data_IF_179618902013
#
_entry.id   IF_179618902013
#
_cell.length_a   1.000
_cell.length_b   1.000
_cell.length_c   1.000
_cell.angle_alpha   90.00
_cell.angle_beta   90.00
_cell.angle_gamma   90.00
#
_symmetry.space_group_name_H-M   'P 1'
#
loop_
_entity.id
_entity.type
_entity.pdbx_description
1 polymer ?
#
# COMPACT_ATOMS: atom_id res chain seq x y z
N UNK A 1 4.83 -17.37 -11.43
CA UNK A 1 5.40 -17.50 -10.25
C UNK A 1 6.96 -17.83 -10.69
N UNK A 2 7.77 -15.96 -10.38
CA UNK A 2 9.51 -16.20 -10.44
C UNK A 2 9.53 -16.25 -9.10
N UNK A 3 10.59 -17.42 -8.43
CA UNK A 3 10.94 -17.62 -7.19
C UNK A 3 11.79 -16.83 -7.43
N UNK A 4 11.96 -14.95 -6.61
CA UNK A 4 13.56 -14.55 -6.63
C UNK A 4 14.12 -15.24 -5.36
N UNK A 5 15.23 -15.98 -5.79
CA UNK A 5 15.93 -16.59 -5.16
C UNK A 5 16.19 -15.78 -3.57
N UNK A 6 15.60 -16.38 -2.35
CA UNK A 6 16.47 -15.44 -1.39
C UNK A 6 17.34 -15.91 -1.49
N UNK A 7 19.10 -15.26 -1.24
CA UNK A 7 20.19 -15.46 -1.20
C UNK A 7 20.35 -15.37 0.28
N UNK A 8 19.72 -16.25 1.21
CA UNK A 8 20.04 -16.32 2.56
C UNK A 8 21.42 -15.76 2.93
N UNK A 9 22.00 -15.04 3.00
CA UNK A 9 23.45 -14.42 3.72
C UNK A 9 23.31 -14.52 5.16
N UNK A 10 23.16 -15.95 5.12
CA UNK A 10 23.79 -16.54 6.50
C UNK A 10 25.77 -16.65 6.96
N UNK A 11 26.05 -15.58 7.24
CA UNK A 11 27.24 -16.01 8.20
C UNK A 11 28.64 -15.57 7.36
N UNK A 12 28.71 -15.17 6.73
CA UNK A 12 30.01 -14.96 5.70
C UNK A 12 30.73 -13.55 5.55
N UNK A 13 30.23 -12.42 6.14
CA UNK A 13 30.69 -11.14 5.89
C UNK A 13 31.39 -11.09 7.38
N UNK A 14 32.49 -12.06 8.21
CA UNK A 14 33.28 -11.28 9.30
C UNK A 14 34.71 -11.98 8.35
N UNK A 15 35.00 -12.26 7.04
CA UNK A 15 36.84 -12.52 6.63
C UNK A 15 37.41 -11.52 6.64
N UNK A 16 37.13 -10.61 6.14
CA UNK A 16 37.77 -9.26 5.72
C UNK A 16 37.91 -8.16 6.93
N UNK A 17 38.55 -7.59 7.17
CA UNK A 17 39.55 -6.37 7.56
C UNK A 17 41.08 -6.08 9.17
N UNK A 18 41.39 -6.70 8.64
CA UNK A 18 42.80 -5.94 8.88
C UNK A 18 43.57 -4.72 8.43
N UNK A 19 42.78 -4.12 7.86
CA UNK A 19 43.30 -3.10 7.16
C UNK A 19 42.65 -1.88 7.92
N UNK A 20 43.95 -1.36 8.24
CA UNK A 20 43.94 0.10 9.16
C UNK A 20 43.76 0.95 8.42
N UNK A 21 42.42 1.46 8.13
CA UNK A 21 41.95 2.28 6.84
C UNK A 21 41.76 4.01 7.96
N UNK A 22 42.61 4.01 9.29
CA UNK A 22 42.12 4.88 10.15
C UNK A 22 40.67 5.38 10.65
N UNK A 23 39.75 5.02 10.27
CA UNK A 23 38.59 4.88 10.80
C UNK A 23 38.02 4.66 11.76
N UNK A 24 37.32 5.02 13.16
CA UNK A 24 36.69 4.91 13.70
C UNK A 24 35.89 4.20 13.97
N UNK A 25 35.04 3.35 14.27
CA UNK A 25 34.15 1.86 14.50
C UNK A 25 32.82 2.50 14.62
N UNK A 26 32.42 3.16 14.51
CA UNK A 26 31.48 4.23 14.19
C UNK A 26 31.67 4.63 12.88
N UNK A 27 32.34 5.56 12.65
CA UNK A 27 32.37 6.00 11.02
C UNK A 27 32.69 3.95 10.07
N UNK A 28 32.82 3.51 10.59
CA UNK A 28 33.10 1.63 9.72
C UNK A 28 31.51 1.20 9.53
N UNK A 29 31.05 1.65 10.67
CA UNK A 29 29.10 1.10 10.74
C UNK A 29 28.30 2.21 9.97
N UNK A 30 28.72 3.33 10.07
CA UNK A 30 28.03 3.95 9.22
C UNK A 30 28.76 3.80 7.60
N UNK A 31 29.28 3.28 7.42
CA UNK A 31 29.83 3.23 6.12
C UNK A 31 29.18 2.13 5.24
N UNK A 32 29.31 0.65 6.20
CA UNK A 32 28.42 -0.90 6.14
C UNK A 32 27.16 -0.49 5.84
N UNK A 33 26.29 0.68 6.75
CA UNK A 33 25.00 1.24 6.65
C UNK A 33 24.81 1.63 5.19
N UNK A 34 25.37 2.77 5.43
CA UNK A 34 25.63 3.45 3.57
C UNK A 34 25.52 2.47 2.67
N UNK A 35 26.55 1.33 2.59
CA UNK A 35 27.01 0.72 1.34
C UNK A 35 25.66 -0.72 1.53
N UNK A 36 25.20 -0.94 2.38
CA UNK A 36 24.09 -1.57 2.73
C UNK A 36 22.91 -0.93 2.11
N UNK A 37 22.08 -0.01 2.75
CA UNK A 37 21.36 1.12 1.78
C UNK A 37 21.01 1.30 0.46
N UNK A 38 22.41 1.63 -0.03
CA UNK A 38 22.90 1.58 -1.26
C UNK A 38 22.80 0.19 -2.50
N UNK A 39 23.27 -1.23 -1.43
CA UNK A 39 22.82 -2.53 -1.87
C UNK A 39 21.48 -2.55 -2.16
N UNK A 40 20.62 -2.30 -0.89
CA UNK A 40 19.60 -2.60 -0.61
C UNK A 40 18.10 -1.39 0.22
N UNK A 41 18.48 -0.96 -1.75
CA UNK A 41 17.98 0.20 -1.86
C UNK A 41 16.12 0.31 -1.27
N UNK A 42 15.76 1.15 -0.22
CA UNK A 42 14.16 0.77 0.22
C UNK A 42 13.21 1.14 -0.76
N UNK A 43 13.86 1.83 -1.90
CA UNK A 43 12.97 1.73 -2.88
C UNK A 43 12.82 1.44 -4.01
N UNK A 44 14.06 0.27 -3.69
CA UNK A 44 13.83 -1.41 -4.49
C UNK A 44 13.04 -1.91 -4.09
N UNK A 45 12.97 -1.94 -2.37
CA UNK A 45 12.10 -2.95 -1.74
C UNK A 45 13.41 -3.91 -0.55
N UNK A 46 12.62 -3.85 0.26
CA UNK A 46 12.70 -5.17 1.41
C UNK A 46 11.99 -5.87 1.64
N UNK A 47 12.86 -7.23 1.86
CA UNK A 47 11.78 -8.39 1.89
C UNK A 47 11.24 -8.26 3.57
N UNK A 48 9.66 -8.61 4.01
CA UNK A 48 9.19 -8.41 4.83
C UNK A 48 7.79 -9.27 5.58
N UNK A 49 7.63 -9.61 6.30
CA UNK A 49 6.64 -10.14 6.93
C UNK A 49 5.84 -8.71 7.25
N UNK A 50 4.65 -8.88 7.05
CA UNK A 50 3.49 -8.03 7.30
C UNK A 50 2.34 -8.66 7.89
N UNK A 51 1.80 -7.85 9.22
CA UNK A 51 0.31 -8.08 9.67
C UNK A 51 -0.47 -7.09 9.10
N UNK A 52 -1.47 -7.38 8.72
CA UNK A 52 -2.50 -6.95 8.34
C UNK A 52 -4.04 -6.59 9.24
N UNK A 53 -4.22 -5.18 9.33
CA UNK A 53 -5.64 -5.26 10.29
C UNK A 53 -6.65 -6.21 10.17
N UNK A 54 -6.77 -6.67 8.82
CA UNK A 54 -7.75 -8.12 7.95
C UNK A 54 -7.47 -9.12 8.84
N UNK A 55 -9.10 -9.47 9.44
CA UNK A 55 -9.08 -10.91 10.44
C UNK A 55 -8.93 -11.90 8.97
N UNK A 56 -8.46 -12.84 9.15
CA UNK A 56 -8.45 -14.00 8.14
C UNK A 56 -9.35 -15.48 9.04
N UNK A 57 -10.53 -16.56 8.49
CA UNK A 57 -10.58 -17.62 9.07
C UNK A 57 -9.64 -18.81 8.79
N UNK A 58 -9.12 -18.94 9.89
CA UNK A 58 -7.91 -20.24 9.87
C UNK A 58 -8.57 -21.39 10.62
N UNK A 59 -8.93 -22.85 9.75
CA UNK A 59 -9.64 -23.67 9.72
C UNK A 59 -8.80 -24.50 10.25
N UNK A 60 -8.17 -25.33 11.43
CA UNK A 60 -7.38 -26.20 11.60
C UNK A 60 -8.27 -27.44 12.34
N UNK A 61 -7.92 -27.93 10.92
CA UNK A 61 -7.93 -29.61 11.12
C UNK A 61 -7.42 -30.48 11.65
N UNK A 62 -7.16 -31.29 12.24
CA UNK A 62 -6.51 -32.23 12.92
C UNK A 62 -6.30 -34.21 12.19
N UNK A 63 -6.89 -33.86 10.47
CA UNK A 63 -5.85 -34.82 9.61
C UNK A 63 -5.60 -34.27 8.71
N UNK A 64 -4.21 -34.82 8.61
CA UNK A 64 -3.39 -34.44 7.82
C UNK A 64 -3.86 -34.83 6.26
N UNK A 65 -4.92 -34.24 5.80
CA UNK A 65 -5.59 -34.21 4.55
C UNK A 65 -5.80 -32.53 4.22
N UNK A 66 -4.68 -32.31 3.58
CA UNK A 66 -4.21 -31.06 2.91
C UNK A 66 -5.71 -30.30 2.50
N UNK A 67 -6.56 -29.49 2.68
CA UNK A 67 -7.56 -28.56 2.34
C UNK A 67 -7.75 -27.57 2.17
N UNK A 68 -7.66 -27.36 0.78
CA UNK A 68 -7.89 -25.24 0.36
C UNK A 68 -8.47 -24.47 1.48
N UNK A 69 -7.60 -23.41 1.39
CA UNK A 69 -7.94 -22.10 2.23
C UNK A 69 -8.97 -22.22 1.38
N UNK A 70 -10.09 -21.84 2.00
CA UNK A 70 -11.87 -21.07 1.42
C UNK A 70 -11.96 -19.64 2.27
N UNK A 71 -10.95 -18.77 1.36
CA UNK A 71 -11.38 -17.18 1.63
C UNK A 71 -12.36 -16.66 1.43
N UNK A 72 -13.21 -16.37 2.28
CA UNK A 72 -14.59 -15.47 2.53
C UNK A 72 -14.52 -13.92 1.99
N UNK A 73 -14.68 -14.35 0.62
CA UNK A 73 -14.97 -12.59 -0.31
C UNK A 73 -16.25 -13.31 -0.09
N UNK A 74 -17.20 -11.74 0.64
CA UNK A 74 -18.77 -11.63 0.21
C UNK A 74 -19.67 -12.37 0.69
N UNK A 75 -19.84 -12.55 2.29
CA UNK A 75 -20.79 -12.21 2.83
C UNK A 75 -22.10 -13.16 2.71
N UNK A 76 -21.73 -14.70 1.85
CA UNK A 76 -23.16 -15.12 2.55
C UNK A 76 -22.51 -16.60 2.24
N UNK A 77 -22.84 -16.86 3.60
CA UNK A 77 -22.62 -17.64 5.06
C UNK A 77 -23.43 -18.93 4.09
N UNK A 78 -23.15 -19.82 3.08
CA UNK A 78 -23.59 -21.35 3.02
C UNK A 78 -22.30 -22.55 3.22
N UNK A 79 -22.15 -22.69 4.11
CA UNK A 79 -21.30 -23.56 4.30
C UNK A 79 -21.87 -24.29 5.72
N UNK A 80 -22.35 -25.62 5.32
CA UNK A 80 -22.61 -26.57 6.36
C UNK A 80 -21.85 -26.42 7.87
N UNK A 81 -21.62 -26.02 8.48
CA UNK A 81 -20.80 -26.71 9.58
C UNK A 81 -20.63 -28.22 9.95
N UNK A 82 -19.91 -29.02 9.47
CA UNK A 82 -19.04 -30.35 9.57
C UNK A 82 -18.89 -30.28 11.09
N UNK A 83 -19.72 -30.66 12.04
CA UNK A 83 -19.00 -30.90 12.93
C UNK A 83 -17.68 -31.72 13.74
N UNK A 84 -17.41 -30.39 14.36
CA UNK A 84 -15.81 -31.03 14.69
C UNK A 84 -14.87 -29.75 14.34
N UNK A 85 -15.15 -28.65 13.26
CA UNK A 85 -14.10 -27.63 12.86
C UNK A 85 -14.32 -26.49 13.79
N UNK A 86 -13.25 -26.33 13.99
CA UNK A 86 -12.57 -24.90 15.26
C UNK A 86 -12.17 -23.74 14.09
N UNK A 87 -13.09 -22.88 13.78
CA UNK A 87 -12.68 -21.77 13.24
C UNK A 87 -12.16 -20.58 13.99
N UNK A 88 -10.85 -20.43 14.21
CA UNK A 88 -10.17 -19.09 14.32
C UNK A 88 -9.94 -17.96 14.10
N UNK A 89 -10.67 -16.64 13.95
CA UNK A 89 -10.32 -15.11 13.46
C UNK A 89 -8.34 -15.38 13.84
N UNK A 90 -7.67 -15.20 13.11
CA UNK A 90 -6.08 -14.55 12.79
C UNK A 90 -5.80 -13.16 12.40
N UNK A 91 -5.04 -12.58 12.38
CA UNK A 91 -4.60 -11.43 11.85
C UNK A 91 -3.86 -12.07 10.63
N UNK A 92 -4.18 -11.52 9.31
CA UNK A 92 -3.40 -11.98 7.83
C UNK A 92 -2.24 -11.71 7.90
N UNK A 93 -1.04 -12.32 7.89
CA UNK A 93 0.38 -12.19 7.50
C UNK A 93 0.60 -12.64 6.48
N UNK A 94 1.25 -11.84 5.57
CA UNK A 94 1.88 -11.80 4.10
C UNK A 94 3.41 -11.72 4.43
N UNK A 95 4.14 -12.13 3.16
CA UNK A 95 5.41 -11.98 3.21
C UNK A 95 5.36 -11.16 2.03
N UNK A 96 5.80 -10.52 1.50
CA UNK A 96 6.01 -9.12 0.41
C UNK A 96 7.38 -8.71 0.76
N UNK A 97 7.66 -7.50 -0.24
CA UNK A 97 8.41 -6.34 -0.65
C UNK A 97 7.74 -5.04 -0.35
N UNK A 98 8.50 -4.49 1.13
CA UNK A 98 8.11 -3.07 1.47
C UNK A 98 9.08 -2.06 0.36
N UNK A 99 8.07 -1.34 -0.19
CA UNK A 99 8.89 -0.26 -0.99
C UNK A 99 8.06 0.73 -0.01
N UNK A 100 9.30 2.26 -0.10
CA UNK A 100 9.01 3.78 0.11
C UNK A 100 9.13 3.82 -1.30
N UNK A 101 7.99 4.73 -1.75
CA UNK A 101 7.90 5.64 -2.84
C UNK A 101 7.67 6.89 -2.47
N UNK A 102 7.73 8.22 -3.47
CA UNK A 102 7.30 9.12 -3.53
C UNK A 102 6.24 9.62 -2.72
N UNK A 103 4.94 8.75 -3.22
CA UNK A 103 3.42 9.26 -2.63
C UNK A 103 3.05 8.45 -1.66
N UNK A 104 3.97 7.33 -0.77
CA UNK A 104 3.56 6.72 0.15
C UNK A 104 4.67 4.96 0.08
N UNK A 105 3.97 3.95 0.43
CA UNK A 105 4.54 2.88 0.85
C UNK A 105 3.44 2.17 0.19
N UNK A 106 4.53 0.47 -0.37
CA UNK A 106 4.17 -0.20 -1.28
C UNK A 106 4.59 -1.81 -0.99
N UNK A 107 3.21 -2.36 -0.53
CA UNK A 107 3.79 -3.46 -0.16
C UNK A 107 3.15 -4.77 -2.09
N UNK A 108 3.77 -5.07 -2.30
CA UNK A 108 4.20 -5.98 -3.43
C UNK A 108 3.22 -7.00 -3.38
N UNK A 109 2.48 -7.37 -4.22
CA UNK A 109 1.12 -8.85 -4.26
C UNK A 109 0.89 -9.22 -2.70
N UNK A 110 0.80 -7.84 -1.81
CA UNK A 110 0.03 -7.86 -0.43
C UNK A 110 -1.20 -8.32 -0.99
N UNK A 111 -2.23 -8.02 -1.54
CA UNK A 111 -3.79 -8.19 -1.32
C UNK A 111 -3.86 -9.81 -1.81
N UNK A 112 -5.34 -10.21 -1.51
CA UNK A 112 -5.56 -11.41 -1.97
C UNK A 112 -5.75 -11.74 -3.12
N UNK A 113 -6.16 -11.19 -4.28
CA UNK A 113 -5.85 -11.14 -5.57
C UNK A 113 -4.33 -10.96 -6.06
N UNK A 114 -3.61 -10.69 -5.27
CA UNK A 114 -1.93 -10.65 -5.67
C UNK A 114 -1.63 -9.41 -6.44
N UNK A 115 -2.61 -8.35 -6.21
CA UNK A 115 -2.02 -7.04 -6.43
C UNK A 115 -1.12 -6.59 -5.19
N UNK A 116 -0.99 -5.68 -5.40
CA UNK A 116 0.20 -4.33 -4.69
C UNK A 116 -0.63 -3.81 -3.19
N UNK A 117 -0.67 -3.35 -2.40
CA UNK A 117 -1.25 -2.87 -1.32
C UNK A 117 -0.73 -1.24 -1.45
N UNK A 118 -1.30 -0.69 -1.70
CA UNK A 118 -0.64 1.10 -1.95
C UNK A 118 -1.26 1.51 -0.68
N UNK A 119 -0.27 2.66 0.42
CA UNK A 119 -1.04 3.43 1.46
C UNK A 119 -0.32 4.63 1.05
N UNK A 120 -1.06 5.75 0.66
CA UNK A 120 -0.64 7.20 0.84
C UNK A 120 -0.09 7.20 2.22
N UNK A 121 0.97 8.41 2.10
CA UNK A 121 1.16 9.37 3.05
C UNK A 121 0.21 9.81 4.06
N UNK A 122 -0.98 10.48 3.51
CA UNK A 122 -1.99 10.98 4.06
C UNK A 122 -2.94 9.93 4.86
N UNK A 123 -2.58 8.85 4.11
CA UNK A 123 -3.36 7.63 5.15
C UNK A 123 -2.46 7.45 6.34
N UNK A 124 -1.44 8.05 6.74
CA UNK A 124 -0.47 7.13 7.88
C UNK A 124 -0.08 8.31 8.52
N UNK A 125 -0.87 7.91 9.68
CA UNK A 125 -0.35 8.73 11.23
C UNK A 125 0.68 8.41 11.77
N UNK A 126 1.26 7.61 11.99
CA UNK A 126 2.23 7.24 12.89
C UNK A 126 3.64 6.08 12.25
N UNK A 127 4.61 6.24 12.35
CA UNK A 127 5.96 4.86 12.06
C UNK A 127 6.90 5.13 12.88
N UNK A 128 6.30 3.51 13.68
CA UNK A 128 6.91 3.80 15.12
C UNK A 128 7.70 2.44 15.00
N UNK A 129 9.12 2.38 16.05
CA UNK A 129 9.90 0.89 16.04
C UNK A 129 9.30 0.94 17.30
N UNK A 130 9.21 -0.55 17.05
CA UNK A 130 8.76 -1.59 18.35
C UNK A 130 9.73 -2.62 18.58
N UNK A 131 10.19 -2.94 20.10
CA UNK A 131 10.98 -3.70 20.49
C UNK A 131 9.99 -4.69 20.71
N UNK A 132 10.17 -6.04 20.34
CA UNK A 132 9.83 -7.32 20.96
C UNK A 132 10.51 -7.99 22.32
N UNK A 133 9.98 -8.76 23.20
CA UNK A 133 10.88 -9.50 23.96
C UNK A 133 11.75 -10.20 23.58
N UNK A 134 11.84 -10.36 22.26
CA UNK A 134 12.78 -11.60 21.73
C UNK A 134 13.79 -10.45 21.53
N UNK A 135 13.75 -9.41 21.27
CA UNK A 135 14.65 -7.95 20.84
C UNK A 135 14.60 -7.65 19.67
N UNK A 136 13.68 -8.49 18.84
CA UNK A 136 13.43 -8.48 17.79
C UNK A 136 12.51 -7.12 17.31
N UNK A 137 13.43 -6.19 16.22
CA UNK A 137 13.01 -4.64 15.81
C UNK A 137 11.55 -5.02 15.08
N UNK A 138 10.77 -4.16 15.39
CA UNK A 138 9.47 -4.14 14.12
C UNK A 138 8.91 -2.87 14.34
N UNK A 139 8.69 -2.74 12.79
CA UNK A 139 7.78 -1.62 12.45
C UNK A 139 6.30 -1.71 13.00
N UNK A 140 5.62 -0.30 13.39
CA UNK A 140 4.09 -0.54 13.31
C UNK A 140 4.52 0.74 12.77
N UNK A 141 3.44 0.77 11.81
CA UNK A 141 2.04 1.47 11.02
C UNK A 141 1.10 1.83 11.16
N UNK A 142 0.66 2.69 11.59
CA UNK A 142 -0.55 3.48 12.34
C UNK A 142 -1.23 4.20 11.18
N UNK A 143 -2.48 3.90 10.61
CA UNK A 143 -2.94 4.53 9.62
C UNK A 143 -4.36 5.44 10.22
N UNK A 144 -5.06 6.25 9.48
CA UNK A 144 -6.41 6.52 10.04
C UNK A 144 -7.45 5.81 9.59
N UNK A 145 -8.40 5.96 10.78
CA UNK A 145 -8.88 5.17 11.81
C UNK A 145 -8.63 4.56 12.89
N UNK A 146 -7.66 4.48 13.19
CA UNK A 146 -6.91 3.82 14.33
C UNK A 146 -6.37 2.38 13.74
N UNK A 147 -6.32 1.69 12.04
CA UNK A 147 -5.99 0.42 11.35
C UNK A 147 -4.14 0.80 12.27
N UNK A 148 -3.46 -0.32 12.37
CA UNK A 148 -2.75 -0.83 12.49
C UNK A 148 -1.53 -2.37 11.58
N UNK A 149 -0.81 -1.38 11.26
CA UNK A 149 0.02 -2.24 10.56
C UNK A 149 1.38 -2.99 11.24
N UNK A 150 2.01 -4.25 11.22
CA UNK A 150 2.69 -4.39 11.87
C UNK A 150 3.71 -5.34 10.76
N UNK A 151 5.16 -4.75 11.19
CA UNK A 151 6.38 -4.76 9.70
C UNK A 151 7.10 -5.31 10.65
N UNK A 152 7.59 -7.06 9.79
CA UNK A 152 8.60 -7.11 10.40
C UNK A 152 9.58 -7.83 9.34
N UNK A 153 11.24 -6.77 9.23
CA UNK A 153 12.02 -7.26 8.23
C UNK A 153 12.18 -8.35 8.11
N UNK A 154 12.84 -8.97 7.23
CA UNK A 154 13.10 -10.29 6.74
C UNK A 154 14.30 -10.12 6.79
N UNK A 155 15.58 -8.97 7.00
CA UNK A 155 16.80 -9.43 6.97
C UNK A 155 17.38 -9.80 8.09
N UNK A 156 19.26 -9.71 8.17
CA UNK A 156 19.59 -10.00 9.50
C UNK A 156 19.32 -9.32 10.63
N UNK A 157 19.48 -9.23 12.08
CA UNK A 157 19.15 -8.67 12.96
C UNK A 157 20.03 -7.11 12.84
N UNK A 158 21.18 -6.86 13.19
CA UNK A 158 21.64 -5.42 13.17
C UNK A 158 21.08 -4.72 11.79
N UNK A 159 21.02 -5.03 10.64
CA UNK A 159 20.64 -4.65 9.47
C UNK A 159 18.87 -4.12 9.91
N UNK A 160 18.36 -5.16 10.16
CA UNK A 160 17.30 -4.61 10.38
C UNK A 160 16.22 -3.41 11.02
N UNK A 161 17.79 -3.60 12.20
CA UNK A 161 17.44 -2.37 13.40
C UNK A 161 17.83 -0.99 12.19
N UNK A 162 18.91 -1.13 11.59
CA UNK A 162 19.20 -0.05 10.84
C UNK A 162 18.35 0.48 9.71
N UNK A 163 17.61 -0.40 9.26
CA UNK A 163 16.35 0.14 8.06
C UNK A 163 15.24 0.55 9.00
N UNK A 164 15.55 -0.29 9.68
CA UNK A 164 14.23 0.94 10.65
C UNK A 164 13.94 1.99 10.49
N UNK A 165 15.19 1.96 11.25
CA UNK A 165 15.43 3.46 11.60
C UNK A 165 15.22 4.40 10.75
N UNK A 166 15.94 4.37 9.53
CA UNK A 166 16.22 5.16 8.33
C UNK A 166 14.66 5.02 7.92
N UNK A 167 13.94 4.32 7.81
CA UNK A 167 12.65 4.53 7.67
C UNK A 167 11.57 4.90 8.27
N UNK A 168 11.75 5.19 9.47
CA UNK A 168 11.44 6.17 10.97
C UNK A 168 11.62 7.53 10.75
N UNK A 169 13.10 7.29 10.07
CA UNK A 169 13.24 9.19 9.52
C UNK A 169 12.70 9.43 8.34
N UNK A 170 12.81 8.88 7.19
CA UNK A 170 12.36 8.91 5.81
C UNK A 170 10.88 9.31 5.72
N UNK A 171 10.08 8.21 6.55
CA UNK A 171 8.42 8.52 6.49
C UNK A 171 7.63 9.75 7.93
N UNK A 172 8.66 9.83 9.13
CA UNK A 172 8.15 10.90 9.27
C UNK A 172 8.39 12.30 8.85
N UNK A 173 9.40 12.13 8.13
CA UNK A 173 9.64 13.70 7.33
C UNK A 173 8.58 13.66 6.42
N UNK A 174 7.76 12.11 5.47
CA UNK A 174 7.21 12.63 4.60
C UNK A 174 5.39 12.63 4.91
N UNK A 175 5.30 12.15 6.35
CA UNK A 175 4.11 11.92 6.91
C UNK A 175 3.36 13.28 7.28
N UNK A 176 4.35 14.41 6.99
CA UNK A 176 3.65 15.69 7.37
C UNK A 176 2.56 16.34 6.76
N UNK A 177 1.60 15.57 6.11
CA UNK A 177 0.50 16.25 5.22
C UNK A 177 0.32 16.99 3.97
N UNK A 178 1.26 15.21 3.04
CA UNK A 178 1.05 15.82 1.68
C UNK A 178 -0.44 15.61 1.20
N UNK A 179 -0.41 16.98 0.28
CA UNK A 179 -1.94 16.84 -0.44
C UNK A 179 -2.01 15.24 -1.43
N UNK A 180 -2.91 14.99 -1.82
CA UNK A 180 -3.22 13.73 -2.61
C UNK A 180 -3.01 14.04 -4.13
N UNK A 181 -2.05 13.32 -4.69
CA UNK A 181 -1.83 13.50 -6.43
C UNK A 181 -1.50 12.07 -6.63
N UNK A 182 -2.12 11.69 -8.18
CA UNK A 182 -1.93 10.26 -8.19
C UNK A 182 -0.64 10.46 -9.19
N UNK A 183 -0.09 11.15 -9.83
CA UNK A 183 1.17 11.35 -10.68
C UNK A 183 2.41 11.20 -9.52
N UNK A 184 3.03 10.23 -9.75
CA UNK A 184 4.46 10.14 -8.94
C UNK A 184 4.18 8.72 -7.96
N UNK A 185 3.83 7.45 -8.11
CA UNK A 185 4.41 5.80 -7.74
C UNK A 185 4.74 5.34 -8.87
N UNK A 186 5.65 6.02 -9.70
CA UNK A 186 6.93 5.41 -10.21
C UNK A 186 6.51 4.56 -11.06
N UNK A 187 5.42 4.71 -12.14
CA UNK A 187 5.09 4.05 -13.56
C UNK A 187 4.63 5.37 -14.24
N UNK A 188 5.85 5.75 -15.40
CA UNK A 188 5.33 6.74 -16.12
C UNK A 188 4.38 5.89 -17.16
N UNK A 189 3.19 6.79 -16.96
CA UNK A 189 2.11 6.22 -17.64
C UNK A 189 1.53 7.25 -19.14
N UNK A 190 1.59 6.97 -20.33
CA UNK A 190 1.12 7.75 -21.74
C UNK A 190 -0.41 8.15 -20.95
N UNK A 191 -0.78 9.60 -20.63
CA UNK A 191 -1.88 10.31 -20.47
C UNK A 191 -2.72 10.31 -21.48
N UNK A 192 -2.66 10.05 -22.80
CA UNK A 192 -3.99 9.61 -24.06
C UNK A 192 -4.09 8.42 -23.78
N UNK A 193 -4.02 7.11 -23.03
CA UNK A 193 -4.61 6.12 -22.48
C UNK A 193 -5.67 6.61 -21.19
N UNK A 194 -5.08 7.41 -20.43
CA UNK A 194 -6.06 7.75 -18.81
C UNK A 194 -7.49 8.16 -19.47
N UNK A 195 -7.59 9.37 -20.32
CA UNK A 195 -8.87 9.77 -21.25
C UNK A 195 -9.75 8.49 -21.43
N UNK A 196 -9.05 7.56 -22.66
CA UNK A 196 -9.77 6.41 -22.83
C UNK A 196 -10.12 5.30 -21.80
N UNK A 197 -9.09 5.09 -20.45
CA UNK A 197 -9.61 4.24 -19.15
C UNK A 197 -10.33 4.87 -18.74
N UNK A 198 -10.85 6.06 -18.49
CA UNK A 198 -12.05 6.32 -17.30
C UNK A 198 -13.28 6.77 -18.75
N UNK A 199 -13.61 7.25 -19.63
CA UNK A 199 -14.43 7.02 -20.64
C UNK A 199 -14.86 5.26 -20.65
N UNK A 200 -13.47 4.36 -20.64
CA UNK A 200 -14.01 2.95 -20.70
C UNK A 200 -14.75 2.61 -19.56
N UNK A 201 -14.35 3.09 -18.77
CA UNK A 201 -15.00 2.81 -16.96
C UNK A 201 -16.18 3.40 -17.35
N UNK A 202 -16.50 4.46 -17.28
CA UNK A 202 -17.58 5.16 -17.36
C UNK A 202 -18.56 4.31 -18.37
N UNK A 203 -18.61 4.02 -19.56
CA UNK A 203 -19.04 3.01 -20.88
C UNK A 203 -19.12 1.36 -19.54
N UNK A 204 -18.50 0.90 -18.95
CA UNK A 204 -18.80 -0.22 -18.81
C UNK A 204 -19.51 -0.16 -17.44
N UNK A 205 -19.46 0.86 -16.55
CA UNK A 205 -20.76 1.02 -15.63
C UNK A 205 -22.03 1.47 -16.02
N UNK A 206 -21.99 2.43 -17.08
CA UNK A 206 -23.45 2.31 -17.88
C UNK A 206 -23.72 1.13 -18.12
N UNK A 207 -23.32 0.26 -19.00
CA UNK A 207 -23.88 -1.37 -19.32
C UNK A 207 -24.31 -1.77 -17.97
N UNK A 208 -23.71 -1.90 -17.11
CA UNK A 208 -23.44 -2.73 -15.75
C UNK A 208 -25.22 -2.01 -15.20
N UNK A 209 -25.38 -0.93 -15.21
CA UNK A 209 -26.55 0.05 -14.63
C UNK A 209 -27.64 -0.62 -15.90
N UNK A 210 -27.62 -0.32 -16.80
CA UNK A 210 -28.76 -0.94 -18.02
C UNK A 210 -29.23 -2.16 -17.92
N UNK A 211 -27.93 -2.83 -17.45
CA UNK A 211 -28.33 -4.58 -17.01
C UNK A 211 -29.43 -4.46 -15.80
N UNK A 212 -29.09 -4.58 -14.99
CA UNK A 212 -29.81 -3.90 -13.37
C UNK A 212 -30.79 -3.45 -13.58
N UNK A 213 -31.24 -2.17 -14.60
CA UNK A 213 -32.15 -1.80 -14.60
C UNK A 213 -33.35 -2.67 -16.12
N UNK A 214 -32.87 -3.81 -16.95
CA UNK A 214 -33.35 -4.39 -17.53
C UNK A 214 -34.16 -5.53 -16.88
N UNK A 215 -33.05 -5.94 -15.72
CA UNK A 215 -33.51 -7.04 -14.52
C UNK A 215 -34.29 -7.04 -13.61
N UNK A 216 -35.00 -5.61 -13.54
CA UNK A 216 -35.87 -5.30 -12.34
C UNK A 216 -35.29 -4.68 -11.18
N UNK A 217 -33.94 -4.75 -11.35
CA UNK A 217 -33.50 -4.74 -9.85
C UNK A 217 -33.48 -3.31 -9.33
N UNK A 218 -33.08 -2.74 -9.95
CA UNK A 218 -33.33 -1.00 -10.03
C UNK A 218 -34.75 -0.21 -10.59
N UNK A 219 -35.15 0.65 -10.21
CA UNK A 219 -36.37 1.40 -10.21
C UNK A 219 -35.88 2.60 -10.97
N UNK A 220 -37.03 2.99 -12.36
CA UNK A 220 -36.70 3.85 -13.13
C UNK A 220 -35.97 5.10 -12.42
N UNK A 221 -36.65 5.88 -11.15
CA UNK A 221 -36.38 6.67 -10.48
C UNK A 221 -34.69 6.46 -10.48
N UNK A 222 -34.30 5.73 -9.31
CA UNK A 222 -32.90 5.07 -8.98
C UNK A 222 -32.15 5.17 -10.13
N UNK A 223 -32.29 4.37 -11.42
CA UNK A 223 -31.73 4.18 -12.64
C UNK A 223 -30.94 5.78 -13.37
N UNK A 224 -32.48 6.47 -13.53
CA UNK A 224 -32.16 8.07 -13.26
C UNK A 224 -30.91 8.78 -13.05
N UNK A 225 -31.34 8.71 -11.67
CA UNK A 225 -30.33 9.23 -10.82
C UNK A 225 -29.20 8.68 -10.96
N UNK A 226 -28.29 7.59 -10.96
CA UNK A 226 -27.21 6.76 -11.03
C UNK A 226 -27.05 7.14 -12.16
N UNK A 227 -27.71 6.98 -13.38
CA UNK A 227 -26.94 7.87 -14.64
C UNK A 227 -26.25 8.74 -14.82
N UNK A 228 -26.98 10.20 -14.29
CA UNK A 228 -27.13 11.46 -14.33
C UNK A 228 -25.80 11.37 -13.25
N UNK A 229 -25.66 10.99 -11.91
CA UNK A 229 -23.95 10.81 -11.62
C UNK A 229 -23.11 10.55 -12.30
N UNK A 230 -23.25 9.27 -12.98
CA UNK A 230 -22.29 8.91 -13.96
C UNK A 230 -21.80 9.66 -15.02
N UNK A 231 -22.66 10.40 -15.44
CA UNK A 231 -22.13 11.19 -16.80
C UNK A 231 -21.69 12.84 -15.87
N UNK A 232 -22.02 13.03 -14.92
CA UNK A 232 -21.88 14.71 -14.67
C UNK A 232 -20.66 14.92 -14.96
N UNK A 233 -20.33 15.34 -16.17
CA UNK A 233 -19.12 16.17 -16.44
C UNK A 233 -18.74 17.14 -15.33
N UNK A 234 -17.75 17.33 -14.41
CA UNK A 234 -17.28 18.43 -13.57
C UNK A 234 -17.09 19.82 -14.38
N UNK A 235 -17.84 20.47 -14.17
CA UNK A 235 -18.06 21.99 -14.98
C UNK A 235 -16.60 22.21 -14.35
N UNK A 236 -15.37 22.27 -15.25
CA UNK A 236 -14.27 22.99 -14.98
C UNK A 236 -14.53 24.25 -15.45
N UNK A 237 -14.65 25.27 -14.33
CA UNK A 237 -14.48 26.83 -14.77
C UNK A 237 -13.55 27.48 -15.10
N UNK A 238 -13.20 28.07 -16.24
CA UNK A 238 -12.45 28.71 -16.87
C UNK A 238 -11.90 30.01 -16.09
N UNK A 239 -10.97 30.59 -15.86
CA UNK A 239 -10.77 31.87 -15.13
C UNK A 239 -11.18 33.07 -16.62
N UNK A 240 -12.28 34.04 -16.23
CA UNK A 240 -12.57 34.83 -16.99
C UNK A 240 -11.27 35.73 -18.09
N UNK A 241 -10.54 36.07 -16.45
CA UNK A 241 -9.34 36.88 -16.96
C UNK A 241 -7.72 36.35 -17.85
N UNK A 242 -7.51 35.21 -17.22
CA UNK A 242 -6.49 34.44 -17.80
C UNK A 242 -6.61 33.30 -18.48
N UNK A 243 -7.46 31.82 -18.03
CA UNK A 243 -8.11 31.29 -19.17
C UNK A 243 -8.25 29.74 -18.54
N UNK A 244 -7.08 29.88 -17.41
CA UNK A 244 -6.32 28.77 -16.18
C UNK A 244 -7.97 28.46 -15.60
N UNK A 245 -7.90 27.09 -15.76
CA UNK A 245 -8.93 26.03 -15.05
C UNK A 245 -8.81 26.30 -13.60
N UNK A 246 -9.86 26.93 -13.18
CA UNK A 246 -10.11 26.89 -11.78
C UNK A 246 -10.89 25.46 -11.13
N UNK A 247 -10.33 25.05 -9.87
CA UNK A 247 -11.18 23.84 -8.59
C UNK A 247 -11.74 24.44 -8.59
N UNK A 248 -13.43 23.53 -8.08
CA UNK A 248 -14.66 23.58 -8.01
C UNK A 248 -14.50 24.31 -6.98
N UNK A 249 -15.68 25.32 -6.50
CA UNK A 249 -15.43 26.32 -5.50
C UNK A 249 -14.51 26.99 -5.25
N UNK A 250 -13.52 27.48 -6.54
CA UNK A 250 -12.35 28.68 -6.42
C UNK A 250 -12.88 29.96 -5.97
N UNK A 251 -12.87 30.69 -4.79
CA UNK A 251 -13.12 32.14 -4.55
C UNK A 251 -11.79 33.22 -5.19
N UNK A 252 -10.82 32.76 -5.54
CA UNK A 252 -9.88 33.15 -6.61
C UNK A 252 -9.02 31.86 -7.37
N UNK A 253 -8.93 32.80 -8.23
CA UNK A 253 -7.83 31.96 -9.55
C UNK A 253 -6.32 32.06 -9.17
N UNK A 254 -6.08 31.08 -8.73
CA UNK A 254 -4.50 30.38 -8.11
C UNK A 254 -3.32 30.93 -8.52
N UNK A 255 -3.76 30.92 -10.83
CA UNK A 255 -2.68 31.29 -11.24
C UNK A 255 -2.56 33.06 -11.29
N UNK A 256 -3.93 33.99 -11.35
CA UNK A 256 -3.48 35.42 -11.82
C UNK A 256 -4.26 36.28 -10.96
N UNK A 257 -4.71 35.51 -9.46
CA UNK A 257 -5.08 36.09 -8.53
C UNK A 257 -6.55 37.30 -8.50
N UNK A 258 -6.91 36.54 -9.51
CA UNK A 258 -8.43 37.47 -9.68
C UNK A 258 -9.59 36.51 -8.99
N UNK A 259 -10.49 37.07 -8.57
CA UNK A 259 -11.68 36.90 -7.47
C UNK A 259 -12.46 36.19 -8.90
N UNK A 260 -13.29 35.04 -8.32
CA UNK A 260 -14.46 34.33 -9.38
C UNK A 260 -15.36 34.83 -9.02
N UNK A 261 -16.58 35.68 -9.86
CA UNK A 261 -17.54 36.04 -9.53
C UNK A 261 -19.20 34.94 -10.15
#
# INVERSE_FOLDING_TARGET
MNRYGSKVFDGEIMGIFDRDDGLSEEEREQQQIKKFLEENDIFKGVECEVILPEKQLKTSGSSGTKKGVATLAFGVIGLAATSGTSQNEENRIITTLFQVVDKGIVFKNGSMDGSDIRIPYEDIVSFEKLEDKNKKSMGLLTLLKDKKIFLKLTCGYTISEHILDYCVDVLSKRISGALYEEDGWGLEIDYSQLKKLDESYKISNLKRLESFHKQGIITDEKFSYLKDELLKEEDIANCKKCGAELAENSLFCSECGTKID
#
